data_IF_977842329877
#
_entry.id   IF_977842329877
#
_cell.length_a   1.000
_cell.length_b   1.000
_cell.length_c   1.000
_cell.angle_alpha   90.00
_cell.angle_beta   90.00
_cell.angle_gamma   90.00
#
_symmetry.space_group_name_H-M   'P 1'
#
loop_
_entity.id
_entity.type
_entity.pdbx_description
1 polymer ?
#
# COMPACT_ATOMS: atom_id res chain seq x y z
N UNK A 1 0.50 -16.29 7.57
CA UNK A 1 0.78 -17.35 7.77
C UNK A 1 2.16 -17.41 8.26
N UNK A 2 3.03 -17.23 8.40
CA UNK A 2 4.64 -17.71 8.63
C UNK A 2 4.79 -16.89 9.83
N UNK A 3 4.29 -15.32 9.47
CA UNK A 3 4.78 -14.10 10.38
C UNK A 3 3.69 -14.66 11.48
N UNK A 4 2.35 -15.01 11.24
CA UNK A 4 1.85 -15.11 12.52
C UNK A 4 2.24 -16.37 13.94
N UNK A 5 2.91 -17.29 13.01
CA UNK A 5 3.48 -18.51 13.19
C UNK A 5 5.06 -17.83 14.02
N UNK A 6 5.87 -16.97 13.45
CA UNK A 6 6.49 -16.54 14.03
C UNK A 6 6.77 -15.76 15.80
N UNK A 7 5.08 -14.55 15.71
CA UNK A 7 4.68 -13.80 16.81
C UNK A 7 4.45 -15.34 17.60
N UNK A 8 3.70 -16.30 17.55
CA UNK A 8 3.63 -16.88 18.41
C UNK A 8 5.13 -17.92 18.98
N UNK A 9 5.93 -18.21 18.04
CA UNK A 9 6.94 -18.98 18.79
C UNK A 9 7.78 -17.77 19.46
N UNK A 10 8.10 -16.49 19.27
CA UNK A 10 8.46 -15.61 19.89
C UNK A 10 7.54 -15.56 21.23
N UNK A 11 6.48 -15.59 21.65
CA UNK A 11 5.42 -15.67 22.41
C UNK A 11 5.65 -16.42 23.27
N UNK A 12 5.63 -18.35 22.91
CA UNK A 12 6.36 -19.21 23.69
C UNK A 12 7.73 -19.26 24.13
N UNK A 13 8.94 -18.49 23.32
CA UNK A 13 10.11 -18.70 23.76
C UNK A 13 10.28 -17.56 25.23
N UNK A 14 9.26 -16.73 25.03
CA UNK A 14 9.53 -15.90 26.21
C UNK A 14 8.49 -16.48 27.43
N UNK A 15 7.31 -17.27 27.49
CA UNK A 15 6.63 -17.71 28.12
C UNK A 15 7.63 -18.96 29.10
N UNK A 16 8.80 -19.57 28.33
CA UNK A 16 9.48 -20.33 29.16
C UNK A 16 10.61 -19.81 30.34
N UNK A 17 10.83 -18.46 30.21
CA UNK A 17 11.88 -17.95 30.71
C UNK A 17 11.76 -17.43 32.31
N UNK A 18 11.30 -18.29 33.51
CA UNK A 18 10.25 -18.00 33.83
C UNK A 18 10.39 -17.95 35.86
N UNK A 19 11.63 -17.76 35.94
CA UNK A 19 12.24 -17.65 37.14
C UNK A 19 12.68 -15.86 37.75
N UNK A 20 13.61 -15.51 37.13
CA UNK A 20 13.95 -14.39 37.45
C UNK A 20 13.01 -13.07 36.63
N UNK A 21 12.31 -13.82 35.78
CA UNK A 21 10.96 -12.53 35.73
C UNK A 21 10.15 -12.30 36.76
N UNK A 22 9.88 -12.90 37.54
CA UNK A 22 8.89 -11.98 38.64
C UNK A 22 9.39 -11.59 39.57
N UNK A 23 10.60 -11.34 39.69
CA UNK A 23 11.10 -10.40 40.94
C UNK A 23 11.13 -9.06 40.02
N UNK A 24 11.49 -9.21 38.48
CA UNK A 24 11.37 -8.00 37.92
C UNK A 24 9.85 -7.00 37.92
N UNK A 25 9.41 -8.04 37.23
CA UNK A 25 7.75 -8.36 37.09
C UNK A 25 7.38 -6.99 38.38
N UNK A 26 7.41 -7.84 39.67
CA UNK A 26 6.82 -7.28 40.81
C UNK A 26 7.61 -5.63 40.66
N UNK A 27 8.48 -5.64 40.46
CA UNK A 27 9.25 -3.92 40.91
C UNK A 27 9.00 -3.48 39.86
N UNK A 28 8.41 -3.23 38.99
CA UNK A 28 8.11 -2.55 38.06
C UNK A 28 6.46 -2.36 38.24
N UNK A 29 5.84 -3.43 38.66
CA UNK A 29 4.49 -3.78 39.46
C UNK A 29 3.89 -2.33 39.62
N UNK A 30 5.10 -2.61 41.24
CA UNK A 30 4.80 -1.35 41.93
C UNK A 30 5.73 -0.07 41.28
N UNK A 31 6.00 -0.60 40.73
CA UNK A 31 6.98 1.41 40.48
C UNK A 31 5.78 1.84 39.38
N UNK A 32 4.71 1.16 38.63
CA UNK A 32 3.60 1.94 38.14
C UNK A 32 2.62 2.15 39.06
N UNK A 33 2.28 1.55 40.02
CA UNK A 33 0.84 1.56 41.10
C UNK A 33 2.03 2.77 41.95
N UNK A 34 2.77 3.06 42.25
CA UNK A 34 3.56 4.16 42.97
C UNK A 34 3.64 5.08 42.20
N UNK A 35 3.48 5.04 40.48
CA UNK A 35 3.41 6.40 39.53
C UNK A 35 2.16 7.39 40.17
N UNK A 36 1.01 5.90 39.95
CA UNK A 36 -0.41 6.70 39.75
C UNK A 36 -0.48 6.82 41.05
N UNK A 37 -0.19 6.46 42.03
CA UNK A 37 -0.42 6.94 43.73
C UNK A 37 0.01 8.79 43.99
N UNK A 38 0.96 8.48 42.99
CA UNK A 38 1.94 9.94 42.90
C UNK A 38 1.03 10.94 42.16
N UNK A 39 0.06 10.75 41.24
CA UNK A 39 -0.41 11.41 40.34
C UNK A 39 -1.96 11.26 40.57
N UNK A 40 -2.49 10.73 41.58
CA UNK A 40 -3.67 10.63 42.00
C UNK A 40 -4.68 10.14 40.97
N UNK A 41 -4.19 9.08 40.68
CA UNK A 41 -4.35 8.19 39.22
C UNK A 41 -5.09 6.89 39.98
N UNK A 42 -4.67 6.33 40.85
CA UNK A 42 -4.80 5.33 41.32
C UNK A 42 -6.24 4.64 41.75
N UNK A 43 -7.53 4.81 40.36
CA UNK A 43 -8.93 4.48 40.49
C UNK A 43 -9.26 3.41 40.62
N UNK A 44 -8.20 1.92 40.42
CA UNK A 44 -8.70 0.64 39.97
C UNK A 44 -8.94 0.13 41.39
N UNK A 45 -8.18 0.57 42.99
CA UNK A 45 -8.62 -0.11 43.77
C UNK A 45 -9.81 0.11 44.20
N UNK A 46 -10.57 0.92 44.01
CA UNK A 46 -11.57 1.23 44.36
C UNK A 46 -13.37 0.71 43.21
N UNK A 47 -12.41 0.48 42.07
CA UNK A 47 -13.07 -0.16 41.20
C UNK A 47 -12.98 -1.78 41.40
N UNK A 48 -12.11 -1.75 41.78
CA UNK A 48 -11.97 -3.66 42.01
C UNK A 48 -12.33 -3.88 43.55
N UNK A 49 -12.42 -3.37 44.49
CA UNK A 49 -13.19 -3.03 45.53
C UNK A 49 -14.25 -3.38 45.40
N UNK A 50 -15.13 -2.42 44.22
CA UNK A 50 -16.69 -2.32 44.10
C UNK A 50 -16.83 -3.46 43.47
N UNK A 51 -16.54 -4.18 42.36
CA UNK A 51 -16.63 -5.14 41.18
C UNK A 51 -16.32 -6.82 42.26
N UNK A 52 -15.32 -6.61 43.32
CA UNK A 52 -15.45 -7.63 43.82
C UNK A 52 -16.53 -8.31 45.00
N UNK A 53 -18.04 -7.06 45.37
CA UNK A 53 -18.99 -7.02 46.13
C UNK A 53 -20.16 -7.55 44.93
N UNK A 54 -19.91 -7.75 43.71
CA UNK A 54 -20.86 -7.95 43.02
C UNK A 54 -20.98 -8.97 42.22
N UNK A 55 -22.00 -9.92 42.21
CA UNK A 55 -21.65 -11.58 41.82
C UNK A 55 -21.84 -11.36 40.13
N UNK A 56 -22.75 -10.96 39.97
CA UNK A 56 -23.51 -11.20 38.46
C UNK A 56 -22.63 -10.53 37.46
N UNK A 57 -22.09 -8.69 37.87
CA UNK A 57 -21.14 -8.30 37.25
C UNK A 57 -19.80 -8.71 37.19
N UNK A 58 -19.19 -9.32 38.16
CA UNK A 58 -18.11 -9.66 37.75
C UNK A 58 -17.96 -11.02 37.01
N UNK A 59 -18.62 -11.89 37.44
CA UNK A 59 -18.91 -12.57 36.22
C UNK A 59 -18.52 -12.21 34.91
N UNK A 60 -19.96 -11.10 34.32
CA UNK A 60 -19.51 -10.18 33.49
C UNK A 60 -18.11 -10.11 32.70
N UNK A 61 -18.20 -9.17 33.73
CA UNK A 61 -16.68 -8.55 33.71
C UNK A 61 -15.73 -9.50 33.29
N UNK A 62 -15.91 -10.46 34.24
CA UNK A 62 -14.41 -11.63 33.45
C UNK A 62 -14.43 -12.41 32.48
N UNK A 63 -15.83 -12.48 32.13
CA UNK A 63 -16.06 -12.66 30.21
C UNK A 63 -15.34 -11.99 29.47
N UNK A 64 -15.89 -10.67 29.71
CA UNK A 64 -15.67 -9.30 28.52
C UNK A 64 -14.40 -9.75 28.96
N UNK A 65 -13.25 -8.95 29.85
CA UNK A 65 -12.06 -9.39 30.03
C UNK A 65 -11.59 -10.67 29.32
N UNK A 66 -12.05 -11.62 28.93
CA UNK A 66 -11.31 -13.07 28.65
C UNK A 66 -11.70 -12.78 26.92
N UNK A 67 -13.00 -12.13 26.39
CA UNK A 67 -13.38 -12.18 24.97
C UNK A 67 -13.46 -11.36 24.13
N UNK A 68 -14.04 -10.30 25.03
CA UNK A 68 -14.36 -9.26 24.06
C UNK A 68 -13.63 -8.36 23.05
N UNK A 69 -12.69 -7.98 23.49
CA UNK A 69 -11.72 -7.69 22.96
C UNK A 69 -11.33 -8.04 21.39
N UNK A 70 -10.66 -9.34 21.86
CA UNK A 70 -10.52 -10.49 20.66
C UNK A 70 -11.32 -10.39 19.81
N UNK A 71 -12.45 -10.64 19.57
CA UNK A 71 -13.83 -10.67 19.21
C UNK A 71 -13.96 -9.99 18.29
N UNK A 72 -14.18 -8.41 19.16
CA UNK A 72 -13.89 -7.14 18.30
C UNK A 72 -13.26 -6.95 16.86
N UNK A 73 -11.46 -7.12 17.40
CA UNK A 73 -10.61 -7.19 17.18
C UNK A 73 -10.25 -7.92 15.56
N UNK A 74 -10.86 -8.74 15.97
CA UNK A 74 -10.63 -10.04 14.63
C UNK A 74 -12.33 -9.86 13.87
N UNK A 75 -13.11 -9.17 14.21
CA UNK A 75 -14.38 -8.95 13.45
C UNK A 75 -14.23 -8.27 12.46
N UNK A 76 -13.43 -6.78 13.16
CA UNK A 76 -13.34 -5.80 12.44
C UNK A 76 -12.20 -5.64 12.02
N UNK A 77 -11.39 -6.55 11.66
CA UNK A 77 -10.39 -7.09 10.61
C UNK A 77 -10.88 -7.95 9.80
N UNK A 78 -11.88 -9.05 9.93
CA UNK A 78 -12.05 -9.61 8.61
C UNK A 78 -13.07 -8.64 8.06
N UNK A 79 -13.90 -7.81 8.14
CA UNK A 79 -14.76 -6.87 7.92
C UNK A 79 -14.46 -6.21 7.16
N UNK A 80 -13.17 -5.63 7.70
CA UNK A 80 -12.10 -4.78 6.51
C UNK A 80 -11.70 -5.96 5.31
N UNK A 81 -11.49 -6.92 5.90
CA UNK A 81 -10.83 -7.54 4.47
C UNK A 81 -12.27 -7.68 3.30
N UNK A 82 -13.09 -8.30 3.78
CA UNK A 82 -14.03 -8.38 2.70
C UNK A 82 -14.86 -7.10 2.38
N UNK A 83 -15.27 -6.29 3.13
CA UNK A 83 -15.98 -4.91 2.99
C UNK A 83 -15.10 -3.71 2.17
N UNK A 84 -13.87 -3.74 2.84
CA UNK A 84 -13.02 -2.79 2.28
C UNK A 84 -11.56 -2.80 2.01
N UNK A 85 -11.36 -3.72 0.90
CA UNK A 85 -9.73 -4.02 0.57
C UNK A 85 -9.34 -3.26 0.30
N UNK A 86 -9.05 -2.11 -0.15
CA UNK A 86 -8.26 -0.95 -0.42
C UNK A 86 -7.59 -0.06 1.09
N UNK A 87 -8.73 -0.62 2.30
CA UNK A 87 -7.86 -0.26 3.56
C UNK A 87 -7.15 -1.23 4.50
N UNK A 88 -7.80 -3.08 3.99
CA UNK A 88 -6.88 -4.19 4.60
C UNK A 88 -5.26 -3.65 4.96
N UNK A 89 -4.55 -3.31 4.12
CA UNK A 89 -3.11 -3.19 4.24
C UNK A 89 -2.93 -2.47 5.37
N UNK A 90 -3.49 -1.10 5.37
CA UNK A 90 -3.61 -0.23 6.54
C UNK A 90 -3.85 -0.92 8.20
N UNK A 91 -4.87 -1.70 7.93
CA UNK A 91 -5.90 -2.00 8.91
C UNK A 91 -4.43 -3.67 9.35
N UNK A 92 -4.55 -4.57 8.58
CA UNK A 92 -3.08 -5.30 8.89
C UNK A 92 -1.99 -4.90 9.50
N UNK A 93 -1.73 -4.25 8.85
CA UNK A 93 -0.14 -3.73 9.74
C UNK A 93 -0.13 -3.11 10.56
N UNK A 94 -1.00 -2.37 10.84
CA UNK A 94 -1.40 -1.34 12.30
C UNK A 94 -1.77 -2.59 13.28
N UNK A 95 -2.30 -3.42 13.08
CA UNK A 95 -2.87 -4.81 13.73
C UNK A 95 -1.38 -5.41 14.44
N UNK A 96 -0.53 -5.76 13.55
CA UNK A 96 0.16 -6.67 13.41
C UNK A 96 1.71 -5.69 13.99
N UNK A 97 1.45 -4.81 14.25
CA UNK A 97 2.62 -3.42 15.11
C UNK A 97 2.10 -3.42 16.12
N UNK A 98 0.77 -2.88 16.90
CA UNK A 98 0.17 -3.33 17.59
C UNK A 98 0.54 -4.92 18.29
N UNK A 99 0.31 -5.35 17.97
CA UNK A 99 0.25 -6.76 18.70
C UNK A 99 2.28 -7.31 18.88
N UNK A 100 2.86 -7.07 17.67
CA UNK A 100 4.13 -7.61 17.87
C UNK A 100 4.93 -6.35 18.62
N UNK A 101 4.53 -5.16 18.99
CA UNK A 101 5.72 -3.93 19.97
C UNK A 101 5.09 -4.12 21.13
N UNK A 102 3.52 -4.88 21.33
CA UNK A 102 3.08 -5.19 23.07
C UNK A 102 3.41 -6.56 23.23
N UNK A 103 3.97 -7.40 22.53
CA UNK A 103 4.45 -9.02 23.23
C UNK A 103 6.31 -8.65 23.06
N UNK A 104 6.70 -7.75 22.47
CA UNK A 104 8.50 -7.33 22.36
C UNK A 104 8.51 -6.67 23.88
N UNK A 105 7.20 -5.64 24.42
CA UNK A 105 7.26 -4.98 25.76
C UNK A 105 7.33 -6.20 26.97
N UNK A 106 6.15 -7.10 26.73
CA UNK A 106 5.73 -8.09 27.52
C UNK A 106 7.01 -8.77 27.92
N UNK A 107 7.62 -8.98 27.11
CA UNK A 107 9.52 -9.59 26.91
C UNK A 107 10.51 -8.56 28.12
N UNK A 108 10.34 -7.64 27.24
CA UNK A 108 11.50 -6.77 27.98
C UNK A 108 11.20 -6.26 28.57
N UNK A 109 10.02 -5.59 29.19
CA UNK A 109 9.87 -5.11 30.49
C UNK A 109 8.45 -5.80 31.22
N UNK A 110 8.60 -7.02 31.41
CA UNK A 110 7.56 -7.55 32.03
C UNK A 110 6.62 -6.85 33.20
N UNK A 111 5.71 -6.33 33.39
CA UNK A 111 4.64 -5.53 34.80
C UNK A 111 3.98 -7.07 35.24
N UNK A 112 3.88 -6.80 36.75
CA UNK A 112 2.97 -7.79 37.21
C UNK A 112 1.73 -7.01 37.33
N UNK A 113 0.71 -7.68 37.46
CA UNK A 113 -0.96 -7.33 37.60
C UNK A 113 -1.08 -6.82 38.75
N UNK A 114 -1.69 -5.98 39.64
CA UNK A 114 -1.84 -5.18 41.33
C UNK A 114 -2.78 -6.75 41.63
N UNK A 115 -3.40 -7.57 40.89
CA UNK A 115 -4.15 -8.32 42.20
C UNK A 115 -3.22 -9.50 42.11
N UNK A 116 -2.24 -9.77 41.78
CA UNK A 116 -0.97 -10.39 41.95
C UNK A 116 0.40 -10.24 42.96
N UNK A 117 0.23 -8.56 43.52
CA UNK A 117 1.10 -8.25 44.25
C UNK A 117 0.07 -7.92 45.70
N UNK A 118 0.14 -9.27 46.05
CA UNK A 118 -0.25 -9.63 47.73
C UNK A 118 -0.94 -8.70 48.68
N UNK A 119 0.32 -7.97 49.20
CA UNK A 119 0.18 -6.58 49.84
C UNK A 119 -0.39 -5.45 49.62
N UNK A 120 -0.87 -4.83 47.75
CA UNK A 120 -1.55 -3.78 47.51
C UNK A 120 -2.97 -4.19 47.78
N UNK A 121 -3.40 -5.03 48.33
CA UNK A 121 -5.27 -5.28 49.08
C UNK A 121 -5.84 -5.64 47.83
N UNK A 122 -5.87 -5.85 46.55
CA UNK A 122 -6.38 -5.96 45.32
C UNK A 122 -7.28 -7.42 44.98
N UNK A 123 -8.21 -7.64 45.16
CA UNK A 123 -9.39 -9.11 44.89
C UNK A 123 -8.79 -9.44 43.38
N UNK A 124 -8.53 -10.84 43.20
CA UNK A 124 -8.32 -11.61 41.82
C UNK A 124 -9.71 -11.92 41.89
N UNK A 125 -10.67 -10.87 41.39
CA UNK A 125 -11.97 -11.32 40.69
C UNK A 125 -12.54 -12.60 39.85
N UNK A 126 -11.28 -13.04 39.02
CA UNK A 126 -11.02 -14.37 38.27
C UNK A 126 -10.96 -15.45 39.21
N UNK A 127 -10.10 -15.31 40.07
CA UNK A 127 -10.47 -16.41 40.81
C UNK A 127 -11.29 -16.76 41.49
N UNK A 128 -11.97 -15.33 42.20
CA UNK A 128 -13.52 -16.07 43.28
C UNK A 128 -14.60 -16.29 42.38
N UNK A 129 -14.39 -15.56 40.76
CA UNK A 129 -15.32 -16.21 40.03
C UNK A 129 -15.57 -17.30 39.22
N UNK A 130 -14.75 -18.17 39.62
CA UNK A 130 -14.60 -19.51 39.01
C UNK A 130 -14.70 -19.75 37.48
N UNK A 131 -15.00 -18.15 36.97
CA UNK A 131 -15.70 -18.14 35.68
C UNK A 131 -14.33 -19.03 34.36
N UNK A 132 -15.15 -19.25 33.14
CA UNK A 132 -14.11 -19.35 32.02
C UNK A 132 -13.27 -18.72 31.40
N UNK A 133 -11.93 -19.04 31.49
CA UNK A 133 -10.57 -18.62 31.08
C UNK A 133 -9.58 -18.24 32.27
N UNK A 134 -10.36 -18.81 33.60
CA UNK A 134 -8.98 -18.39 34.84
C UNK A 134 -8.07 -19.31 34.17
N UNK A 135 -7.31 -18.64 34.85
CA UNK A 135 -5.54 -19.34 35.12
C UNK A 135 -5.22 -20.82 35.31
N UNK A 136 -6.43 -21.54 35.35
CA UNK A 136 -6.72 -22.88 36.23
C UNK A 136 -7.10 -23.60 34.62
N UNK A 137 -7.92 -22.77 33.65
CA UNK A 137 -7.90 -23.77 32.59
C UNK A 137 -6.89 -23.87 31.49
N UNK A 138 -7.28 -25.11 30.65
CA UNK A 138 -6.36 -25.57 29.92
C UNK A 138 -5.36 -24.62 28.56
N UNK A 139 -6.73 -23.55 28.33
CA UNK A 139 -6.46 -22.58 27.14
C UNK A 139 -5.23 -21.15 27.76
N UNK A 140 -5.45 -21.12 29.04
CA UNK A 140 -4.68 -19.97 29.81
C UNK A 140 -3.99 -20.30 30.45
N UNK A 141 -3.62 -21.59 31.05
CA UNK A 141 -2.65 -22.04 32.19
C UNK A 141 -1.01 -21.68 31.75
N UNK A 142 -0.88 -21.31 30.20
CA UNK A 142 0.08 -20.99 29.72
C UNK A 142 0.62 -19.26 28.87
N UNK A 143 -0.51 -18.96 29.24
CA UNK A 143 -0.60 -17.35 29.20
C UNK A 143 0.32 -16.65 30.06
N UNK A 144 1.19 -15.77 29.76
CA UNK A 144 2.03 -14.44 30.55
C UNK A 144 1.05 -13.98 31.64
N UNK A 145 1.49 -14.41 32.51
CA UNK A 145 0.99 -13.60 34.10
C UNK A 145 1.57 -12.23 34.53
N UNK A 146 2.46 -11.89 33.70
CA UNK A 146 3.10 -10.46 33.81
C UNK A 146 3.38 -9.57 32.82
N UNK A 147 2.36 -9.72 31.70
CA UNK A 147 1.75 -9.14 30.23
C UNK A 147 1.05 -7.37 30.91
N UNK A 148 1.02 -7.17 31.95
CA UNK A 148 0.22 -5.84 32.58
C UNK A 148 0.59 -4.56 31.33
N UNK A 149 1.48 -4.23 30.96
CA UNK A 149 1.82 -3.28 29.91
C UNK A 149 2.69 -3.44 29.17
N UNK A 150 1.66 -2.74 28.21
CA UNK A 150 1.44 -1.98 27.86
C UNK A 150 -0.23 -3.07 27.85
N UNK A 151 -1.53 -2.79 28.19
CA UNK A 151 -2.62 -3.63 27.99
C UNK A 151 -3.03 -3.80 26.29
N UNK A 152 -2.85 -4.52 26.06
CA UNK A 152 -3.55 -5.68 24.66
C UNK A 152 -4.91 -5.45 24.92
N UNK A 153 -5.76 -5.18 26.00
CA UNK A 153 -6.85 -4.97 25.98
C UNK A 153 -7.48 -4.06 25.08
N UNK A 154 -7.39 -2.95 26.11
CA UNK A 154 -7.43 -1.85 25.07
C UNK A 154 -7.29 -1.35 24.02
N UNK A 155 -5.95 -1.75 23.92
CA UNK A 155 -5.01 -1.65 22.21
C UNK A 155 -5.94 -2.02 21.76
N UNK A 156 -6.14 -3.37 21.45
CA UNK A 156 -7.36 -4.14 20.24
C UNK A 156 -8.35 -3.68 20.50
N UNK A 157 -8.96 -3.25 21.07
CA UNK A 157 -10.52 -2.48 21.16
C UNK A 157 -10.47 -1.23 20.49
N UNK A 158 -9.05 -0.50 20.95
CA UNK A 158 -9.14 1.25 20.50
C UNK A 158 -8.70 1.16 19.16
N UNK A 159 -8.03 0.18 18.75
CA UNK A 159 -7.39 -0.39 17.54
C UNK A 159 -8.93 -0.63 16.45
N UNK A 160 -9.78 -1.30 16.90
CA UNK A 160 -10.85 -1.25 16.64
C UNK A 160 -12.06 -0.23 16.41
N UNK A 161 -11.79 0.40 17.21
CA UNK A 161 -12.38 2.15 16.74
C UNK A 161 -12.02 2.95 15.92
N UNK A 162 -10.39 2.89 16.04
CA UNK A 162 -9.68 3.71 15.01
C UNK A 162 -9.96 3.21 13.51
N UNK A 163 -9.85 2.02 13.34
CA UNK A 163 -10.26 0.96 12.04
C UNK A 163 -11.90 1.76 11.50
N UNK A 164 -12.43 1.59 12.22
CA UNK A 164 -13.95 1.62 12.40
C UNK A 164 -14.61 3.15 11.70
N UNK A 165 -13.63 4.22 12.54
CA UNK A 165 -13.82 5.94 12.42
C UNK A 165 -13.74 5.51 10.70
N UNK A 166 -12.35 5.01 10.41
CA UNK A 166 -11.58 5.78 9.35
C UNK A 166 -12.74 4.87 8.22
N UNK A 167 -13.46 3.59 8.25
CA UNK A 167 -13.76 2.77 7.66
C UNK A 167 -15.12 2.81 7.18
N UNK A 168 -16.09 3.18 7.89
CA UNK A 168 -17.69 3.67 7.82
C UNK A 168 -18.14 5.12 8.27
N UNK A 169 -19.32 5.74 7.82
CA UNK A 169 -19.71 6.70 8.20
C UNK A 169 -21.03 6.78 9.49
N UNK A 170 -20.95 5.29 9.32
CA UNK A 170 -22.27 5.06 10.15
C UNK A 170 -21.70 5.60 11.88
N UNK A 171 -22.10 6.68 12.23
CA UNK A 171 -21.87 7.29 14.07
C UNK A 171 -22.28 6.09 14.96
N UNK A 172 -23.47 5.54 14.84
CA UNK A 172 -23.62 4.30 15.95
C UNK A 172 -22.58 3.77 15.92
N UNK A 173 -22.19 2.87 14.92
CA UNK A 173 -21.11 2.07 15.01
C UNK A 173 -19.53 2.66 15.72
N UNK A 174 -19.56 3.91 15.43
CA UNK A 174 -18.22 4.68 16.39
C UNK A 174 -18.91 4.71 17.79
N UNK A 175 -19.82 5.14 18.06
CA UNK A 175 -20.56 5.44 19.26
C UNK A 175 -20.45 3.98 20.48
N UNK A 176 -21.06 2.59 19.77
CA UNK A 176 -21.00 1.82 20.35
C UNK A 176 -19.33 1.24 20.47
N UNK A 177 -18.21 1.24 19.43
CA UNK A 177 -17.42 0.60 19.74
C UNK A 177 -16.37 2.02 20.74
N UNK A 178 -16.68 2.80 21.02
CA UNK A 178 -16.27 3.99 22.07
C UNK A 178 -16.74 3.03 23.10
N UNK A 179 -17.61 2.84 23.22
CA UNK A 179 -18.41 2.54 24.53
C UNK A 179 -18.06 1.36 25.22
N UNK A 180 -17.83 -0.04 24.05
CA UNK A 180 -17.08 -1.13 24.36
C UNK A 180 -15.47 -0.95 24.74
N UNK A 181 -14.88 0.26 24.21
CA UNK A 181 -13.48 0.58 24.66
C UNK A 181 -13.79 0.77 26.17
N UNK A 182 -14.93 2.17 26.34
CA UNK A 182 -14.55 2.62 27.65
C UNK A 182 -15.17 1.52 28.63
N UNK A 183 -15.91 0.72 28.05
CA UNK A 183 -16.22 -0.80 29.36
C UNK A 183 -14.58 -1.32 29.35
N UNK A 184 -14.04 -2.22 28.43
CA UNK A 184 -12.90 -2.56 28.31
C UNK A 184 -12.03 -2.06 29.49
N UNK A 185 -11.92 -0.74 29.29
CA UNK A 185 -10.86 0.28 30.05
C UNK A 185 -11.22 -0.18 31.49
N UNK A 186 -12.85 0.23 32.21
CA UNK A 186 -13.06 -0.16 33.50
C UNK A 186 -13.08 -1.44 33.83
N UNK A 187 -13.01 -2.48 32.52
CA UNK A 187 -13.20 -4.09 33.57
C UNK A 187 -11.77 -4.64 33.88
N UNK A 188 -10.74 -4.09 33.09
CA UNK A 188 -9.46 -3.96 33.34
C UNK A 188 -8.88 -3.79 34.06
N UNK A 189 -9.20 -2.50 34.78
CA UNK A 189 -9.14 -2.31 36.53
C UNK A 189 -9.58 -2.64 37.44
N UNK A 190 -11.25 -2.82 37.20
CA UNK A 190 -12.39 -3.34 38.43
C UNK A 190 -11.91 -4.89 38.72
N UNK A 191 -11.28 -5.25 37.36
CA UNK A 191 -10.73 -7.09 37.63
C UNK A 191 -9.70 -7.30 38.19
N UNK A 192 -8.39 -6.33 38.62
CA UNK A 192 -7.19 -6.24 39.28
C UNK A 192 -6.04 -6.65 38.45
N UNK A 193 -6.77 -7.10 37.20
CA UNK A 193 -5.76 -7.35 35.73
C UNK A 193 -4.52 -5.80 35.47
N UNK A 194 -5.14 -4.70 35.54
CA UNK A 194 -4.32 -3.79 34.96
C UNK A 194 -4.08 -2.32 35.79
N UNK A 195 -3.55 -2.20 35.63
CA UNK A 195 -3.63 -0.65 35.83
C UNK A 195 -4.28 0.42 34.90
N UNK A 196 -4.33 1.94 35.77
CA UNK A 196 -4.98 3.08 34.33
C UNK A 196 -3.84 3.27 33.56
N UNK A 197 -2.39 3.29 33.53
CA UNK A 197 -1.37 3.47 32.79
C UNK A 197 -0.84 2.96 31.96
N UNK A 198 -1.38 1.47 32.20
CA UNK A 198 -1.59 -0.03 30.94
C UNK A 198 -2.12 0.96 30.22
N UNK A 199 -3.68 0.87 30.01
CA UNK A 199 -4.47 1.66 29.22
C UNK A 199 -3.80 3.00 28.60
N UNK A 200 -3.15 3.87 29.03
CA UNK A 200 -2.64 4.91 28.31
C UNK A 200 -1.65 4.30 27.38
N UNK A 201 -0.64 3.70 28.22
CA UNK A 201 0.16 2.93 27.44
C UNK A 201 -0.10 1.73 26.27
N UNK A 202 -0.96 1.42 26.22
CA UNK A 202 -2.05 0.94 25.02
C UNK A 202 -2.22 1.90 23.86
N UNK A 203 -3.15 2.86 24.49
CA UNK A 203 -3.69 3.93 23.62
C UNK A 203 -2.22 4.47 23.01
N UNK A 204 -1.55 4.62 23.74
CA UNK A 204 0.01 5.41 22.77
C UNK A 204 0.55 4.67 21.55
N UNK A 205 0.64 3.16 22.21
CA UNK A 205 0.81 1.72 20.71
C UNK A 205 0.27 2.23 19.80
N UNK A 206 -1.53 2.42 19.96
CA UNK A 206 -1.69 2.27 18.49
C UNK A 206 -2.07 3.19 18.26
N UNK A 207 -1.77 4.63 18.84
CA UNK A 207 -1.63 5.66 18.32
C UNK A 207 -0.26 6.18 17.29
N UNK A 208 1.21 5.44 18.08
CA UNK A 208 2.13 4.90 17.22
C UNK A 208 1.80 3.75 15.84
N UNK A 209 1.40 2.87 16.30
CA UNK A 209 0.95 1.79 15.46
C UNK A 209 0.50 2.19 13.96
N UNK A 210 -0.61 2.68 14.37
CA UNK A 210 -1.78 3.40 13.44
C UNK A 210 -1.17 4.69 12.46
N UNK A 211 -0.10 5.23 13.41
CA UNK A 211 0.24 6.58 12.46
C UNK A 211 1.72 6.10 11.84
N UNK A 212 2.56 4.63 11.85
CA UNK A 212 3.72 4.09 11.17
C UNK A 212 2.84 3.10 10.11
N UNK A 213 2.00 2.43 10.21
CA UNK A 213 1.12 1.91 8.81
C UNK A 213 0.47 3.16 8.56
N UNK A 214 -0.16 4.19 8.34
CA UNK A 214 -0.75 5.51 7.49
C UNK A 214 0.12 5.53 6.87
N UNK A 215 1.55 6.09 7.55
CA UNK A 215 2.50 6.86 6.43
C UNK A 215 3.36 5.37 5.67
N UNK A 216 3.58 4.18 6.03
CA UNK A 216 3.95 3.28 5.25
C UNK A 216 2.50 3.21 3.67
N UNK A 217 1.53 3.09 4.13
CA UNK A 217 0.16 2.68 3.11
C UNK A 217 -0.19 4.03 2.57
N UNK A 218 0.13 4.72 3.04
CA UNK A 218 -0.27 6.81 2.39
C UNK A 218 -0.14 6.22 1.34
N UNK A 219 -1.46 6.58 0.38
CA UNK A 219 -1.63 6.74 -0.87
C UNK A 219 -0.97 7.38 -1.15
N UNK A 220 0.08 7.37 -2.32
CA UNK A 220 0.91 8.72 -3.15
C UNK A 220 0.11 9.16 -4.89
N UNK A 221 0.08 10.14 -5.26
CA UNK A 221 -0.29 10.21 -6.58
C UNK A 221 0.00 9.30 -7.40
N UNK A 222 -0.76 8.82 -8.31
CA UNK A 222 -0.29 7.47 -9.30
C UNK A 222 -0.67 6.54 -9.31
N UNK A 223 -1.06 5.44 -10.08
CA UNK A 223 -0.98 4.12 -10.28
C UNK A 223 0.67 3.60 -9.65
N UNK A 224 0.77 2.55 -9.25
CA UNK A 224 1.85 1.10 -9.24
C UNK A 224 2.20 0.61 -10.41
N UNK A 225 3.40 0.83 -10.70
CA UNK A 225 4.01 0.06 -11.85
C UNK A 225 3.69 -1.14 -11.76
N UNK A 226 3.38 -1.96 -12.95
CA UNK A 226 2.95 -3.50 -12.46
C UNK A 226 4.53 -4.42 -12.71
N UNK A 227 4.23 -5.62 -12.31
CA UNK A 227 5.41 -6.22 -11.79
C UNK A 227 5.98 -7.44 -13.27
N UNK A 228 5.01 -6.76 -14.28
CA UNK A 228 5.51 -7.19 -15.80
C UNK A 228 6.18 -6.25 -16.23
N UNK A 229 5.36 -4.99 -16.07
CA UNK A 229 6.12 -3.14 -16.77
C UNK A 229 7.37 -3.13 -15.66
N UNK A 230 7.35 -3.35 -14.64
CA UNK A 230 8.84 -3.14 -14.19
C UNK A 230 10.38 -3.66 -14.12
N UNK A 231 9.58 -5.47 -15.05
CA UNK A 231 10.94 -5.71 -15.14
C UNK A 231 11.33 -5.21 -16.84
N UNK A 232 10.99 -4.53 -17.49
CA UNK A 232 11.51 -3.62 -18.58
C UNK A 232 12.63 -2.08 -17.78
N UNK A 233 11.74 -1.66 -17.07
CA UNK A 233 12.17 -0.57 -16.29
C UNK A 233 13.83 -1.09 -15.53
N UNK A 234 13.41 -2.21 -14.92
CA UNK A 234 14.68 -2.91 -14.26
C UNK A 234 16.28 -3.35 -15.01
N UNK A 235 15.83 -3.96 -16.34
CA UNK A 235 16.47 -4.57 -17.22
C UNK A 235 17.48 -3.22 -17.95
N UNK A 236 16.85 -1.95 -17.89
CA UNK A 236 17.30 -1.27 -19.17
C UNK A 236 18.45 -0.85 -18.93
N UNK A 237 19.11 0.08 -19.52
CA UNK A 237 20.83 0.20 -19.10
C UNK A 237 20.93 1.41 -20.49
N UNK A 238 21.83 1.99 -20.03
CA UNK A 238 22.28 2.76 -21.55
C UNK A 238 23.04 2.41 -23.13
N UNK A 239 23.25 0.98 -22.41
CA UNK A 239 23.52 0.09 -24.20
C UNK A 239 22.63 -1.12 -24.56
N UNK A 240 21.62 -0.79 -23.33
CA UNK A 240 20.47 -1.92 -24.01
C UNK A 240 18.79 -1.13 -23.46
N UNK A 241 18.37 0.01 -24.64
CA UNK A 241 17.14 1.00 -24.37
C UNK A 241 16.02 -0.47 -24.48
N UNK A 242 15.10 -0.09 -23.36
CA UNK A 242 13.80 -0.99 -23.58
C UNK A 242 12.70 -0.26 -24.19
N UNK A 243 13.23 -0.09 -26.11
CA UNK A 243 12.05 0.75 -26.70
C UNK A 243 10.81 -0.32 -27.55
N UNK A 244 9.67 0.14 -27.92
CA UNK A 244 9.01 -0.88 -29.05
C UNK A 244 8.89 0.74 -29.85
N UNK A 245 8.63 0.33 -31.27
CA UNK A 245 8.37 1.54 -32.23
C UNK A 245 7.79 0.75 -33.70
N UNK A 246 7.54 1.62 -34.39
CA UNK A 246 7.22 1.55 -35.68
C UNK A 246 7.20 2.97 -36.26
N UNK A 247 7.63 2.20 -37.87
CA UNK A 247 8.12 3.37 -39.03
C UNK A 247 6.59 3.59 -39.57
N UNK A 248 6.47 4.76 -39.68
CA UNK A 248 4.45 4.95 -40.93
C UNK A 248 5.39 5.71 -41.67
N UNK A 249 5.40 5.48 -43.31
CA UNK A 249 5.67 6.73 -44.48
C UNK A 249 4.20 7.13 -44.69
N UNK A 250 4.15 8.37 -44.74
CA UNK A 250 3.47 9.51 -44.99
C UNK A 250 3.08 9.69 -46.87
N UNK A 251 2.55 8.93 -47.49
CA UNK A 251 2.30 9.68 -48.55
C UNK A 251 1.32 9.95 -49.46
N UNK A 252 1.09 10.83 -49.64
CA UNK A 252 -0.62 11.18 -49.81
C UNK A 252 -0.86 11.67 -51.50
N UNK A 253 -2.24 11.43 -51.78
CA UNK A 253 -2.48 12.29 -53.36
C UNK A 253 -3.00 13.62 -52.54
N UNK A 254 -3.32 14.19 -51.53
CA UNK A 254 -4.10 15.90 -51.43
C UNK A 254 -2.99 16.73 -50.66
N UNK A 255 -2.07 16.62 -50.05
CA UNK A 255 -1.00 17.69 -49.01
C UNK A 255 0.06 16.86 -48.34
N UNK A 256 1.11 17.53 -48.58
CA UNK A 256 2.50 17.13 -47.71
C UNK A 256 1.71 16.90 -45.97
N UNK A 257 2.06 15.81 -44.98
CA UNK A 257 2.03 16.37 -43.60
C UNK A 257 2.21 17.45 -42.99
N UNK A 258 2.23 18.01 -42.41
CA UNK A 258 3.47 18.85 -41.45
C UNK A 258 3.55 18.20 -40.17
N UNK A 259 4.76 18.56 -39.18
CA UNK A 259 4.95 18.73 -37.76
C UNK A 259 3.55 18.83 -36.99
N UNK A 260 3.15 20.05 -37.63
CA UNK A 260 1.92 20.87 -36.47
C UNK A 260 1.04 19.91 -36.59
N UNK A 261 0.74 19.63 -37.42
CA UNK A 261 -0.71 18.48 -38.53
C UNK A 261 -0.55 17.38 -37.36
N UNK A 262 0.89 16.27 -37.23
CA UNK A 262 0.72 15.07 -36.18
C UNK A 262 1.28 15.61 -34.92
N UNK A 263 1.44 16.89 -34.35
CA UNK A 263 1.33 17.41 -33.29
C UNK A 263 -0.01 17.72 -32.46
N UNK A 264 -1.02 18.05 -33.66
CA UNK A 264 -2.53 17.82 -33.38
C UNK A 264 -2.85 17.04 -33.07
N UNK A 265 -2.79 15.94 -34.18
CA UNK A 265 -3.12 14.46 -34.27
C UNK A 265 -3.42 14.16 -32.96
N UNK A 266 -2.09 14.07 -32.75
CA UNK A 266 -1.48 13.07 -31.28
C UNK A 266 -2.01 14.25 -29.76
N UNK A 267 -2.01 15.15 -29.77
CA UNK A 267 -2.62 16.14 -28.47
C UNK A 267 -4.32 15.71 -28.71
N UNK A 268 -4.88 15.58 -29.60
CA UNK A 268 -6.16 15.42 -29.92
C UNK A 268 -6.87 13.88 -29.40
N UNK A 269 -5.89 12.72 -29.37
CA UNK A 269 -5.65 11.24 -29.29
C UNK A 269 -5.21 11.32 -27.34
N UNK A 270 -4.66 11.80 -26.85
CA UNK A 270 -4.18 12.13 -25.97
C UNK A 270 -4.80 11.18 -24.81
N UNK A 271 -6.13 11.53 -24.53
CA UNK A 271 -7.00 11.33 -23.55
C UNK A 271 -7.59 10.05 -23.66
N UNK A 272 -7.33 8.96 -25.10
CA UNK A 272 -7.74 7.97 -25.49
C UNK A 272 -6.48 6.83 -25.08
N UNK A 273 -5.14 7.68 -24.82
CA UNK A 273 -4.21 6.84 -24.70
C UNK A 273 -3.34 7.72 -22.73
N UNK A 274 -3.88 7.81 -21.42
CA UNK A 274 -4.08 8.78 -20.33
C UNK A 274 -2.38 7.78 -20.26
N UNK A 275 -1.63 6.85 -20.88
CA UNK A 275 -0.47 6.58 -20.33
C UNK A 275 0.73 7.50 -20.78
N UNK A 276 0.27 8.22 -21.94
CA UNK A 276 0.89 8.87 -22.45
C UNK A 276 1.36 10.53 -21.76
N UNK A 277 0.37 10.54 -21.10
CA UNK A 277 0.37 11.81 -20.05
C UNK A 277 0.79 11.89 -18.78
N UNK A 278 1.59 10.42 -18.53
CA UNK A 278 2.12 9.85 -17.45
C UNK A 278 3.58 9.24 -17.73
N UNK A 279 4.56 10.50 -16.43
CA UNK A 279 5.66 9.98 -16.16
C UNK A 279 5.60 9.04 -15.34
N UNK A 280 7.13 7.85 -14.82
CA UNK A 280 7.51 7.39 -13.91
C UNK A 280 7.84 8.13 -12.92
N UNK A 281 7.57 8.07 -11.50
CA UNK A 281 8.60 8.13 -10.44
C UNK A 281 9.25 6.81 -10.25
N UNK A 282 10.72 7.21 -10.35
CA UNK A 282 11.47 6.23 -9.80
C UNK A 282 11.27 5.45 -8.47
N UNK A 283 11.96 4.05 -8.09
CA UNK A 283 11.75 3.25 -7.07
C UNK A 283 12.30 3.70 -5.89
N UNK A 284 12.03 3.46 -4.83
CA UNK A 284 12.88 3.98 -3.60
C UNK A 284 13.35 2.40 -2.80
N UNK A 285 14.39 2.26 -1.95
CA UNK A 285 14.76 1.37 -0.94
C UNK A 285 13.24 1.06 -0.56
N UNK A 286 12.04 1.05 -0.21
CA UNK A 286 10.55 0.65 0.38
C UNK A 286 9.67 0.79 -0.48
N UNK A 287 9.51 1.33 -1.32
CA UNK A 287 8.35 1.59 -2.67
C UNK A 287 8.52 1.07 -4.21
N UNK A 288 7.74 1.11 -5.04
CA UNK A 288 7.80 0.67 -6.11
C UNK A 288 7.49 2.32 -7.20
N UNK A 289 7.89 1.55 -8.44
CA UNK A 289 7.99 3.05 -9.26
C UNK A 289 6.52 3.04 -9.66
N UNK A 290 5.91 4.19 -10.02
CA UNK A 290 4.45 4.80 -9.66
C UNK A 290 4.55 5.51 -10.91
N UNK A 291 3.28 5.65 -11.93
CA UNK A 291 3.06 6.89 -12.91
C UNK A 291 2.00 7.59 -12.40
N UNK A 292 2.12 8.25 -12.45
CA UNK A 292 2.38 10.54 -12.18
C UNK A 292 1.82 11.05 -13.49
N UNK A 293 0.36 11.61 -13.19
CA UNK A 293 0.76 12.52 -14.66
C UNK A 293 1.14 13.83 -14.31
N UNK A 294 1.57 14.24 -15.91
CA UNK A 294 2.30 15.10 -16.21
C UNK A 294 1.19 16.24 -16.78
N UNK A 295 1.24 17.56 -16.71
CA UNK A 295 0.39 18.11 -16.94
C UNK A 295 1.03 18.96 -18.07
N UNK A 296 2.22 19.66 -17.97
CA UNK A 296 2.99 19.99 -19.23
C UNK A 296 4.09 19.07 -20.50
N UNK A 297 3.67 18.52 -21.52
CA UNK A 297 4.61 17.73 -22.62
C UNK A 297 5.52 18.99 -23.26
N UNK A 298 6.64 18.68 -22.85
CA UNK A 298 7.74 18.88 -24.08
C UNK A 298 7.08 18.63 -25.70
N UNK A 299 6.75 19.43 -26.27
CA UNK A 299 6.11 19.14 -27.10
C UNK A 299 7.34 19.33 -28.76
N UNK A 300 8.04 20.04 -28.52
CA UNK A 300 9.50 20.16 -29.42
C UNK A 300 10.21 18.43 -28.95
N UNK A 301 10.51 18.16 -27.95
CA UNK A 301 11.05 16.68 -27.67
C UNK A 301 9.91 15.38 -27.65
N UNK A 302 8.75 15.70 -27.76
CA UNK A 302 7.86 14.54 -28.05
C UNK A 302 7.69 14.96 -29.16
N UNK A 303 7.84 15.47 -30.20
CA UNK A 303 7.26 15.34 -31.65
C UNK A 303 8.60 16.19 -32.65
N UNK A 304 9.39 15.84 -32.22
CA UNK A 304 10.98 16.71 -32.99
C UNK A 304 10.75 16.19 -34.17
N UNK A 305 11.09 17.25 -34.76
CA UNK A 305 11.47 17.04 -36.76
C UNK A 305 13.04 17.03 -37.16
N UNK A 306 13.26 15.81 -37.77
CA UNK A 306 14.27 15.78 -38.70
C UNK A 306 13.96 15.73 -39.91
N UNK A 307 15.40 16.29 -40.67
CA UNK A 307 15.25 16.27 -42.31
C UNK A 307 16.57 15.44 -42.59
N UNK A 308 15.91 14.49 -43.32
CA UNK A 308 16.95 13.14 -43.85
C UNK A 308 17.64 13.48 -45.39
N UNK A 309 17.06 14.97 -46.05
CA UNK A 309 17.88 14.96 -47.53
C UNK A 309 19.32 15.07 -47.68
N UNK A 310 19.49 15.10 -48.52
CA UNK A 310 21.48 15.01 -48.84
C UNK A 310 21.49 16.37 -49.02
N UNK A 311 23.08 16.45 -48.89
CA UNK A 311 23.39 17.88 -48.38
C UNK A 311 23.31 18.47 -50.17
N UNK A 312 23.18 18.05 -51.15
CA UNK A 312 22.85 18.29 -52.65
C UNK A 312 21.05 18.55 -52.53
N UNK A 313 20.12 18.54 -52.01
CA UNK A 313 18.72 18.93 -51.39
C UNK A 313 18.23 17.46 -52.26
N UNK A 314 18.47 16.25 -52.48
CA UNK A 314 18.33 15.43 -53.44
C UNK A 314 17.41 14.69 -51.79
N UNK A 315 16.32 13.73 -51.47
CA UNK A 315 15.97 12.98 -50.99
C UNK A 315 16.95 11.82 -50.27
N UNK A 316 17.01 11.64 -49.23
CA UNK A 316 17.89 10.81 -48.60
C UNK A 316 17.30 9.06 -48.83
N UNK A 317 16.33 8.86 -49.23
CA UNK A 317 15.76 7.78 -49.03
C UNK A 317 15.24 6.85 -47.67
N UNK A 318 15.06 5.86 -48.25
CA UNK A 318 14.80 4.86 -47.35
C UNK A 318 16.00 4.66 -46.69
N UNK A 319 16.73 4.51 -47.24
CA UNK A 319 17.82 3.95 -46.56
C UNK A 319 18.66 5.37 -45.35
N UNK A 320 18.45 6.17 -45.49
CA UNK A 320 18.79 7.89 -44.41
C UNK A 320 17.58 7.26 -43.40
N UNK A 321 16.15 7.36 -43.86
CA UNK A 321 15.60 7.14 -42.87
C UNK A 321 15.53 5.80 -41.84
N UNK A 322 16.29 4.67 -42.40
CA UNK A 322 16.43 3.93 -41.51
C UNK A 322 17.83 3.96 -40.73
N UNK A 323 18.72 4.76 -41.07
CA UNK A 323 19.62 5.19 -40.22
C UNK A 323 19.35 6.08 -39.59
N UNK A 324 18.02 6.84 -39.72
CA UNK A 324 17.82 7.91 -38.34
C UNK A 324 16.88 6.51 -37.30
N UNK A 325 16.57 5.54 -37.78
CA UNK A 325 15.32 5.14 -36.99
C UNK A 325 16.43 4.19 -35.76
N UNK A 326 17.74 3.46 -36.45
CA UNK A 326 18.62 3.21 -35.56
C UNK A 326 19.31 3.80 -34.82
N UNK A 327 19.63 5.26 -35.32
CA UNK A 327 20.32 6.09 -33.98
C UNK A 327 19.14 6.56 -33.04
N UNK A 328 17.91 6.45 -33.44
CA UNK A 328 17.09 7.55 -32.43
C UNK A 328 16.72 6.19 -31.33
N UNK A 329 16.74 4.60 -31.61
CA UNK A 329 17.02 3.48 -31.37
C UNK A 329 18.04 3.30 -30.14
N UNK A 330 18.64 3.65 -30.40
CA UNK A 330 20.12 3.28 -29.30
C UNK A 330 19.69 4.46 -28.12
N UNK A 331 18.66 5.66 -28.70
CA UNK A 331 18.55 6.46 -27.04
C UNK A 331 17.81 6.80 -26.08
N UNK A 332 18.08 6.25 -25.50
CA UNK A 332 17.16 5.58 -23.98
C UNK A 332 16.06 6.69 -23.63
N UNK A 333 14.94 6.47 -23.47
CA UNK A 333 13.59 7.03 -23.32
C UNK A 333 13.85 7.76 -21.74
N UNK A 334 13.72 9.04 -21.80
CA UNK A 334 14.08 9.42 -20.10
C UNK A 334 13.11 9.46 -19.19
N UNK A 335 12.87 8.53 -17.91
CA UNK A 335 11.92 8.20 -17.30
C UNK A 335 11.16 9.87 -16.29
N UNK A 336 11.71 10.81 -16.65
CA UNK A 336 11.96 12.38 -15.67
C UNK A 336 10.16 12.80 -16.86
N UNK A 337 9.96 12.50 -17.85
CA UNK A 337 8.76 12.53 -18.92
C UNK A 337 8.30 11.21 -18.98
N UNK A 338 6.76 11.30 -20.02
CA UNK A 338 6.55 10.31 -20.51
C UNK A 338 7.33 9.44 -21.72
N UNK A 339 7.64 8.69 -21.61
CA UNK A 339 8.19 7.81 -22.23
C UNK A 339 7.78 7.27 -23.60
N UNK A 340 7.86 8.05 -24.38
CA UNK A 340 7.33 8.43 -26.29
C UNK A 340 8.24 9.14 -26.41
N UNK A 341 8.62 9.26 -27.90
CA UNK A 341 8.74 10.24 -29.20
C UNK A 341 7.76 9.76 -30.56
N UNK A 342 7.47 10.41 -31.23
CA UNK A 342 6.53 10.73 -32.18
C UNK A 342 7.66 11.55 -33.34
N UNK A 343 8.89 10.97 -33.79
CA UNK A 343 10.02 12.21 -34.63
C UNK A 343 9.32 12.14 -35.96
N UNK A 344 9.17 13.73 -36.51
CA UNK A 344 8.39 13.50 -37.66
C UNK A 344 9.64 13.87 -38.86
N UNK A 345 9.98 13.36 -39.70
CA UNK A 345 10.79 13.14 -40.90
C UNK A 345 10.25 13.60 -41.89
N UNK A 346 11.22 14.64 -42.64
CA UNK A 346 11.06 15.06 -43.91
C UNK A 346 11.99 14.62 -44.92
N UNK A 347 12.22 15.01 -46.18
CA UNK A 347 13.13 14.34 -47.03
C UNK A 347 13.73 13.03 -47.52
N UNK A 348 12.47 12.86 -47.29
CA UNK A 348 12.72 10.82 -47.54
C UNK A 348 12.65 10.04 -48.95
N UNK A 349 11.67 11.39 -49.39
CA UNK A 349 11.52 10.97 -51.32
C UNK A 349 10.53 10.27 -51.71
N UNK A 350 10.12 9.62 -52.48
CA UNK A 350 8.85 9.63 -52.87
C UNK A 350 7.16 9.43 -52.45
N UNK A 351 8.20 9.34 -51.07
CA UNK A 351 6.85 9.39 -49.68
C UNK A 351 7.32 10.81 -49.36
N UNK A 352 5.86 11.84 -48.90
CA UNK A 352 6.41 12.84 -48.35
C UNK A 352 6.55 13.41 -47.20
N UNK A 353 6.98 12.64 -46.06
CA UNK A 353 6.94 11.97 -44.75
C UNK A 353 7.33 10.89 -44.60
N UNK A 354 8.02 10.78 -43.32
CA UNK A 354 7.66 9.81 -42.47
C UNK A 354 7.52 10.52 -40.84
N UNK A 355 6.37 9.04 -40.43
CA UNK A 355 6.81 9.26 -38.72
C UNK A 355 7.51 8.29 -38.00
N UNK A 356 8.01 8.48 -37.29
CA UNK A 356 9.04 7.22 -36.70
C UNK A 356 8.35 7.75 -34.62
N UNK A 357 7.63 6.52 -34.46
CA UNK A 357 7.51 6.36 -32.69
C UNK A 357 8.18 5.67 -32.06
N UNK A 358 8.41 5.64 -30.91
CA UNK A 358 9.39 4.95 -30.15
C UNK A 358 8.53 5.25 -28.70
N UNK A 359 8.51 4.18 -28.01
CA UNK A 359 7.92 3.87 -26.83
C UNK A 359 8.57 2.70 -25.92
N UNK A 360 8.77 3.27 -24.70
CA UNK A 360 8.94 2.56 -23.73
C UNK A 360 8.47 1.31 -22.88
N UNK A 361 8.80 -0.01 -23.28
CA UNK A 361 7.98 -1.28 -23.40
C UNK A 361 7.33 -1.43 -21.48
N UNK A 362 7.93 -0.34 -20.80
CA UNK A 362 6.71 -0.15 -19.48
C UNK A 362 5.56 0.51 -20.09
N UNK A 363 5.74 1.60 -21.12
CA UNK A 363 4.14 2.01 -21.66
C UNK A 363 3.36 1.28 -22.46
N UNK A 364 3.67 0.56 -22.98
CA UNK A 364 3.14 -0.68 -24.01
C UNK A 364 3.78 -1.48 -24.35
N UNK A 365 3.55 -2.66 -24.39
CA UNK A 365 3.58 -3.60 -25.06
C UNK A 365 4.24 -4.15 -26.36
N UNK A 366 4.30 -4.62 -27.20
CA UNK A 366 4.30 -4.50 -28.73
C UNK A 366 2.61 -4.70 -29.08
N UNK A 367 1.98 -5.49 -28.83
CA UNK A 367 0.32 -5.37 -28.72
C UNK A 367 -0.24 -3.85 -28.26
N UNK A 368 0.41 -3.63 -27.03
CA UNK A 368 -0.35 -2.03 -26.49
C UNK A 368 0.42 -0.89 -27.62
N UNK A 369 1.06 -0.87 -28.14
CA UNK A 369 2.07 0.01 -28.65
C UNK A 369 0.97 0.02 -30.16
N UNK A 370 0.79 -0.87 -30.98
CA UNK A 370 -0.05 -1.40 -31.73
C UNK A 370 -1.45 -0.87 -31.94
N UNK A 371 -1.82 -1.18 -30.90
CA UNK A 371 -3.39 -0.82 -30.45
C UNK A 371 -3.56 0.64 -29.84
N UNK A 372 -2.68 0.99 -29.62
CA UNK A 372 -2.84 3.23 -29.10
C UNK A 372 -2.00 3.13 -29.99
N UNK A 373 -1.34 2.87 -31.01
CA UNK A 373 -0.87 3.60 -32.41
C UNK A 373 -2.09 3.89 -33.55
N UNK A 374 -3.26 2.51 -33.37
CA UNK A 374 -4.15 2.70 -34.08
C UNK A 374 -5.51 3.47 -33.65
N UNK A 375 -4.92 4.11 -32.17
CA UNK A 375 -6.12 5.32 -31.59
C UNK A 375 -5.86 7.00 -32.10
N UNK A 376 -4.38 6.97 -32.71
CA UNK A 376 -3.99 8.20 -33.65
C UNK A 376 -4.35 7.69 -35.33
N UNK A 377 -4.92 7.25 -35.74
CA UNK A 377 -5.54 6.74 -36.99
C UNK A 377 -6.97 7.01 -37.03
N UNK A 378 -7.33 8.15 -37.76
CA UNK A 378 -9.01 8.48 -38.11
C UNK A 378 -9.15 6.51 -38.76
N UNK A 379 -10.40 5.94 -37.89
CA UNK A 379 -11.23 5.34 -39.01
C UNK A 379 -11.03 5.54 -40.40
N UNK A 380 -11.35 5.31 -41.22
CA UNK A 380 -11.44 5.58 -42.52
C UNK A 380 -12.48 5.68 -43.52
N UNK A 381 -13.67 6.71 -43.62
CA UNK A 381 -14.59 7.04 -43.74
C UNK A 381 -15.88 6.32 -43.87
N UNK A 382 -15.16 5.33 -44.96
CA UNK A 382 -15.94 4.18 -45.15
C UNK A 382 -15.01 2.71 -44.70
N UNK A 383 -16.05 1.96 -44.78
CA UNK A 383 -15.64 0.39 -44.62
C UNK A 383 -14.75 0.02 -45.99
N UNK A 384 -13.51 -0.45 -46.25
CA UNK A 384 -13.21 -0.74 -47.11
C UNK A 384 -13.72 -1.79 -47.78
N UNK A 385 -14.28 -1.71 -49.22
CA UNK A 385 -15.41 -2.63 -49.43
C UNK A 385 -14.07 -3.70 -49.89
N UNK A 386 -14.62 -4.84 -50.30
CA UNK A 386 -14.22 -6.61 -50.71
C UNK A 386 -13.07 -5.99 -51.99
N UNK A 387 -13.45 -4.94 -52.86
CA UNK A 387 -13.14 -4.87 -54.11
C UNK A 387 -11.75 -3.76 -53.84
N UNK A 388 -11.61 -3.23 -53.02
CA UNK A 388 -10.45 -2.43 -52.46
C UNK A 388 -9.37 -3.33 -51.51
N UNK A 389 -9.72 -4.37 -50.61
CA UNK A 389 -8.81 -5.52 -50.32
C UNK A 389 -8.02 -6.16 -51.67
N UNK A 390 -8.32 -6.12 -52.79
CA UNK A 390 -7.94 -6.98 -53.55
C UNK A 390 -6.96 -6.01 -54.65
N UNK A 391 -7.38 -4.93 -54.64
CA UNK A 391 -6.09 -3.98 -55.07
C UNK A 391 -4.79 -4.20 -54.66
N UNK A 392 -3.85 -4.80 -54.94
CA UNK A 392 -2.47 -5.17 -54.71
C UNK A 392 -2.10 -3.54 -54.09
N UNK A 393 -1.78 -3.61 -52.93
CA UNK A 393 -1.10 -2.94 -52.03
C UNK A 393 0.10 -2.08 -52.43
N UNK A 394 -0.10 -0.76 -53.13
CA UNK A 394 1.11 -0.01 -53.66
C UNK A 394 2.42 0.06 -52.58
N UNK A 395 2.87 -1.02 -52.44
CA UNK A 395 3.88 -0.84 -51.46
C UNK A 395 3.75 -0.17 -49.91
N UNK A 396 2.95 -0.77 -49.41
CA UNK A 396 3.24 -0.14 -47.41
C UNK A 396 4.14 -1.60 -47.22
N UNK A 397 5.48 -1.27 -47.59
CA UNK A 397 6.14 -2.17 -46.74
C UNK A 397 6.39 -1.76 -45.10
N UNK A 398 5.49 -2.48 -44.50
CA UNK A 398 5.97 -2.88 -42.99
C UNK A 398 7.24 -2.87 -42.83
N UNK A 399 7.96 -2.23 -42.35
CA UNK A 399 8.84 -2.82 -41.84
C UNK A 399 8.77 -3.50 -40.67
N UNK A 400 9.34 -4.30 -40.32
CA UNK A 400 8.98 -5.15 -39.39
C UNK A 400 8.92 -3.93 -37.94
N UNK A 401 8.34 -4.73 -36.59
CA UNK A 401 8.56 -4.48 -35.32
C UNK A 401 10.35 -4.55 -34.96
N UNK A 402 10.93 -3.78 -34.27
CA UNK A 402 12.11 -3.94 -33.97
C UNK A 402 11.96 -4.23 -32.76
N UNK A 403 12.39 -5.17 -32.18
CA UNK A 403 12.32 -5.53 -31.05
C UNK A 403 14.15 -5.54 -29.79
#
# INVERSE_FOLDING_TARGET
MALALAVLGVYLLIASTRGSVRTAAEAHGRAVHGLERRLHLDVEHALNDWLARQGILRTLANYEYATVYVIAALTVLIWIYISRPERYPLARTSFLLVTLIGITTFALYPVMPPRLITDLGFVDTVAIGRTWGTWGSPVVSHANKFAAMPSLHVAWSLWALAMLIGATRLRVVWVLSAVQVAITTVVIMATGNHYLLDAVAGAALVGLSVGVAYFLHRSRPGEPLSPADSFFVHVESPDAPQHVGGLVLMGTSHATPSRDELERVIKGALDKVPRFRQRLVEPTRWRRARWVDQADLDWAWHVPEYDVSLPDGRPGGEEAVNRLVAELATIPLPHDRPMWRFAFVTGVGPVDAAAILLVHHAVADGFGTVAQGLNFLEPPPEPLRPEDMTARPSRLRTAGAIA
#
